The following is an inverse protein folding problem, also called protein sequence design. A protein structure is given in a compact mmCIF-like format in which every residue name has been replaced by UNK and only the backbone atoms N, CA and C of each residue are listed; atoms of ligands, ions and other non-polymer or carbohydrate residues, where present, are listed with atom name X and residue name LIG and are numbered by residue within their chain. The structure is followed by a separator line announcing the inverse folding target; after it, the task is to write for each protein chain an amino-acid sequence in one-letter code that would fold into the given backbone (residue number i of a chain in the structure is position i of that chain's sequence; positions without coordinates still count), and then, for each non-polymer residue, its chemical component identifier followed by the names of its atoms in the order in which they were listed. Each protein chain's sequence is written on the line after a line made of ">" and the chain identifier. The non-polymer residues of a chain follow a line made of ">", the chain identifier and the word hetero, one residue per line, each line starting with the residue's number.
data_IF_917431116205
#
_entry.id   IF_917431116205
#
_cell.length_a   1.000
_cell.length_b   1.000
_cell.length_c   1.000
_cell.angle_alpha   90.00
_cell.angle_beta   90.00
_cell.angle_gamma   90.00
#
_symmetry.space_group_name_H-M   'P 1'
#
loop_
_entity.id
_entity.type
_entity.pdbx_description
1 polymer ?
#
# COMPACT_ATOMS: atom_id res chain seq x y z
N UNK A 1 -9.25 12.94 9.87
CA UNK A 1 -8.32 13.16 8.72
C UNK A 1 -8.85 12.23 7.83
N UNK A 2 -8.57 12.45 6.50
CA UNK A 2 -8.90 11.12 5.56
C UNK A 2 -8.05 10.19 4.89
N UNK A 3 -7.73 8.74 5.43
CA UNK A 3 -6.82 8.22 4.99
C UNK A 3 -6.85 7.08 3.85
N UNK A 4 -6.39 7.08 2.96
CA UNK A 4 -6.48 5.95 2.21
C UNK A 4 -5.15 5.35 2.16
N UNK A 5 -5.42 3.90 2.37
CA UNK A 5 -4.62 2.22 2.75
C UNK A 5 -4.63 2.03 1.67
N UNK A 6 -3.19 1.95 0.81
CA UNK A 6 -3.07 1.12 -0.19
C UNK A 6 -1.94 -0.14 -0.32
N UNK A 7 -2.68 -1.36 -0.72
CA UNK A 7 -1.89 -1.99 -0.75
C UNK A 7 -1.64 -2.61 -2.42
N UNK A 8 -0.22 -2.26 -2.52
CA UNK A 8 -0.18 -2.54 -4.47
C UNK A 8 -0.13 -4.10 -4.68
N UNK A 9 -0.23 -4.24 -6.01
CA UNK A 9 -0.68 -5.18 -6.93
C UNK A 9 0.39 -6.50 -6.90
N UNK A 10 0.67 -7.15 -6.85
CA UNK A 10 1.41 -8.51 -7.19
C UNK A 10 1.59 -8.59 -8.67
N UNK A 11 2.84 -8.63 -9.41
CA UNK A 11 3.00 -8.79 -10.59
C UNK A 11 2.81 -10.13 -10.83
N UNK A 12 2.41 -10.57 -12.09
CA UNK A 12 2.27 -11.85 -12.25
C UNK A 12 3.63 -13.35 -12.13
N UNK A 13 3.60 -13.57 -10.97
CA UNK A 13 4.64 -14.49 -10.59
C UNK A 13 4.30 -15.60 -9.77
N UNK A 14 5.07 -16.76 -9.93
CA UNK A 14 4.85 -17.89 -9.07
C UNK A 14 4.37 -17.88 -7.71
N UNK A 15 4.77 -17.05 -7.12
CA UNK A 15 4.02 -16.76 -5.98
C UNK A 15 2.58 -15.96 -5.61
N UNK A 16 2.21 -15.32 -6.96
CA UNK A 16 0.91 -14.76 -6.99
C UNK A 16 -0.41 -15.84 -7.63
N UNK A 17 -0.38 -16.85 -7.54
CA UNK A 17 -1.14 -17.56 -8.16
C UNK A 17 -1.85 -17.30 -9.09
N UNK A 18 -1.39 -15.75 -9.83
CA UNK A 18 -2.82 -15.62 -10.64
C UNK A 18 -3.58 -16.37 -11.44
N UNK A 19 -3.15 -17.10 -11.97
CA UNK A 19 -3.85 -18.35 -12.75
C UNK A 19 -4.15 -18.80 -12.10
N UNK A 20 -3.64 -19.95 -11.19
CA UNK A 20 -4.08 -21.15 -10.42
C UNK A 20 -5.75 -20.15 -9.65
N UNK A 21 -4.98 -19.16 -9.10
CA UNK A 21 -6.93 -19.07 -8.14
C UNK A 21 -7.88 -18.63 -8.65
N UNK A 22 -7.87 -18.75 -10.04
CA UNK A 22 -8.93 -18.55 -11.07
C UNK A 22 -9.81 -19.97 -10.48
N UNK A 23 -9.30 -21.48 -10.82
CA UNK A 23 -9.81 -22.43 -10.24
C UNK A 23 -10.14 -22.88 -9.20
N UNK A 24 -10.11 -21.37 -8.44
CA UNK A 24 -10.91 -21.89 -6.86
C UNK A 24 -12.24 -20.27 -6.83
N UNK A 25 -12.19 -19.60 -8.01
CA UNK A 25 -12.87 -18.75 -8.06
C UNK A 25 -12.27 -17.68 -7.01
N UNK A 26 -11.15 -17.38 -6.39
CA UNK A 26 -10.48 -16.46 -6.01
C UNK A 26 -9.56 -15.56 -6.69
N UNK A 27 -9.92 -14.07 -6.04
CA UNK A 27 -9.02 -12.86 -6.57
C UNK A 27 -7.43 -12.97 -5.79
N UNK A 28 -7.57 -13.20 -4.70
CA UNK A 28 -6.15 -12.60 -3.91
C UNK A 28 -5.89 -14.37 -2.84
N UNK A 29 -4.54 -14.55 -2.64
CA UNK A 29 -4.11 -15.43 -1.78
C UNK A 29 -4.06 -14.91 -0.20
N UNK A 30 -3.70 -13.93 -0.10
CA UNK A 30 -3.21 -13.17 1.31
C UNK A 30 -3.65 -11.82 1.20
N UNK A 31 -4.00 -11.75 2.54
CA UNK A 31 -4.96 -10.34 2.55
C UNK A 31 -4.04 -9.18 3.04
N UNK A 32 -3.76 -8.00 3.68
CA UNK A 32 -2.56 -7.16 3.76
C UNK A 32 -3.13 -6.88 5.17
N UNK A 33 -2.56 -8.07 6.13
CA UNK A 33 -2.67 -7.98 7.28
C UNK A 33 -2.68 -6.61 8.39
N UNK A 34 -1.02 -6.58 7.68
CA UNK A 34 -0.17 -5.42 8.15
C UNK A 34 -0.31 -4.08 8.12
N UNK A 35 -1.33 -3.81 7.07
CA UNK A 35 -2.04 -2.18 6.65
C UNK A 35 -2.95 -2.23 7.48
N UNK A 36 -3.67 -3.42 7.66
CA UNK A 36 -4.84 -2.89 8.48
C UNK A 36 -4.94 -3.15 9.82
N UNK A 37 -3.94 -3.38 10.95
CA UNK A 37 -3.69 -3.53 11.83
C UNK A 37 -2.95 -2.27 12.32
N UNK A 38 -2.11 -1.50 11.29
CA UNK A 38 -2.28 0.19 11.50
C UNK A 38 -3.75 0.88 11.54
N UNK A 39 -4.42 0.54 10.49
CA UNK A 39 -5.40 0.82 10.48
C UNK A 39 -6.49 0.64 11.47
N UNK A 40 -6.07 -0.04 12.14
CA UNK A 40 -7.16 0.43 13.51
C UNK A 40 -6.60 0.80 14.74
N UNK A 41 -5.33 0.91 14.33
CA UNK A 41 -4.54 1.74 15.90
C UNK A 41 -4.59 3.57 15.15
N UNK A 42 -4.69 4.02 13.91
CA UNK A 42 -5.23 5.20 13.43
C UNK A 42 -6.18 5.57 14.83
N UNK A 43 -6.38 7.24 14.68
CA UNK A 43 -7.25 7.73 15.43
C UNK A 43 -8.99 7.74 15.39
N UNK A 44 -9.44 7.09 16.25
CA UNK A 44 -11.00 6.25 15.86
C UNK A 44 -12.04 7.27 14.61
N UNK A 45 -11.93 9.05 15.03
CA UNK A 45 -12.43 10.30 14.50
C UNK A 45 -11.65 10.16 12.80
N UNK A 46 -10.65 9.79 12.32
CA UNK A 46 -10.21 9.28 10.99
C UNK A 46 -11.20 8.70 10.45
N UNK A 47 -11.42 8.91 8.78
CA UNK A 47 -12.30 8.63 8.23
C UNK A 47 -11.21 7.68 7.16
N UNK A 48 -11.68 6.34 7.47
CA UNK A 48 -10.52 5.23 6.48
C UNK A 48 -11.13 4.60 5.57
N UNK A 49 -10.63 4.76 4.37
CA UNK A 49 -10.39 3.22 2.96
C UNK A 49 -9.50 2.66 2.95
N UNK A 50 -9.68 1.29 2.81
CA UNK A 50 -8.66 0.46 2.78
C UNK A 50 -8.40 -0.12 0.96
N UNK A 51 -8.06 0.03 0.25
CA UNK A 51 -7.76 -0.18 -1.52
C UNK A 51 -6.40 -1.82 -1.27
N UNK A 52 -7.10 -2.93 -1.01
CA UNK A 52 -6.37 -3.58 -2.06
C UNK A 52 -5.91 -4.23 -3.67
N UNK A 53 -5.28 -3.46 -3.94
CA UNK A 53 -4.97 -3.51 -5.73
C UNK A 53 -5.05 -5.35 -5.99
N UNK A 54 -4.70 -6.22 -5.17
CA UNK A 54 -5.31 -7.56 -5.90
C UNK A 54 -6.51 -7.96 -6.03
N UNK A 55 -7.32 -7.35 -5.29
CA UNK A 55 -8.52 -7.80 -5.36
C UNK A 55 -9.54 -6.67 -6.03
N UNK A 56 -9.06 -5.01 -5.84
CA UNK A 56 -9.95 -3.97 -6.61
C UNK A 56 -9.01 -3.23 -7.50
N UNK A 57 -9.58 -2.20 -8.21
CA UNK A 57 -9.00 -0.88 -8.70
C UNK A 57 -8.51 0.16 -7.87
N UNK A 58 -7.38 0.84 -7.88
CA UNK A 58 -7.27 2.09 -6.99
C UNK A 58 -7.64 3.00 -8.43
N UNK A 59 -8.70 3.77 -7.82
CA UNK A 59 -9.25 5.06 -8.64
C UNK A 59 -8.27 6.31 -8.32
N UNK A 60 -8.24 7.51 -9.19
CA UNK A 60 -7.43 8.36 -8.99
C UNK A 60 -8.27 8.92 -7.71
N UNK A 61 -10.08 9.26 -7.83
CA UNK A 61 -10.88 9.81 -7.20
C UNK A 61 -10.78 9.31 -5.52
N UNK A 62 -9.90 7.95 -5.35
CA UNK A 62 -9.81 7.94 -3.98
C UNK A 62 -8.49 8.65 -3.35
N UNK A 63 -7.41 8.44 -4.59
CA UNK A 63 -6.17 9.23 -3.86
C UNK A 63 -6.51 11.11 -3.24
N UNK A 64 -7.23 11.58 -4.39
CA UNK A 64 -7.79 12.63 -4.24
C UNK A 64 -8.27 12.84 -2.92
N UNK A 65 -9.80 11.92 -2.54
CA UNK A 65 -10.39 11.85 -1.40
C UNK A 65 -9.52 12.15 0.08
N UNK A 66 -7.57 11.37 -0.33
CA UNK A 66 -7.50 11.00 0.96
C UNK A 66 -6.64 13.03 0.92
N UNK A 67 -6.50 12.77 2.65
CA UNK A 67 -4.68 13.88 2.79
C UNK A 67 -4.01 13.30 3.22
N UNK A 68 -3.64 11.61 3.67
CA UNK A 68 -2.71 10.80 2.78
C UNK A 68 -2.56 9.28 2.66
N UNK A 69 -1.66 9.42 1.91
CA UNK A 69 -2.21 7.78 1.13
C UNK A 69 -0.81 6.94 2.24
N UNK A 70 -1.15 5.77 2.58
CA UNK A 70 -0.75 4.99 3.21
C UNK A 70 -0.35 3.77 2.49
N UNK A 71 0.82 2.79 2.18
CA UNK A 71 0.89 2.04 1.33
C UNK A 71 2.15 1.34 1.93
N UNK A 72 1.52 0.15 2.16
CA UNK A 72 2.19 -1.08 2.16
C UNK A 72 2.53 -1.74 1.57
N UNK A 73 3.93 -2.21 1.48
CA UNK A 73 4.60 -2.85 0.35
C UNK A 73 6.04 -4.15 0.56
N UNK A 74 5.17 -5.12 0.10
CA UNK A 74 6.57 -6.52 -0.32
C UNK A 74 7.38 -5.70 -1.13
N UNK A 75 8.95 -5.75 -1.48
CA UNK A 75 9.96 -6.28 -2.40
C UNK A 75 9.71 -6.25 -3.89
N UNK A 76 8.84 -7.81 -3.91
CA UNK A 76 8.09 -8.20 -5.10
C UNK A 76 6.87 -6.86 -5.54
N UNK A 77 6.30 -6.10 -5.24
CA UNK A 77 5.46 -5.54 -5.72
C UNK A 77 6.16 -3.82 -6.33
N UNK A 78 7.43 -3.71 -5.95
CA UNK A 78 7.93 -2.58 -6.22
C UNK A 78 7.65 -2.03 -7.46
N UNK A 79 7.21 -2.46 -8.40
CA UNK A 79 6.63 -1.96 -10.00
C UNK A 79 5.66 -1.10 -9.38
N UNK A 80 4.66 -1.95 -9.16
CA UNK A 80 3.30 -1.12 -8.68
C UNK A 80 3.38 -0.41 -7.97
N UNK A 81 3.83 -0.06 -6.65
CA UNK A 81 4.06 0.60 -5.68
C UNK A 81 4.78 1.93 -6.22
N UNK A 82 5.87 2.05 -7.19
CA UNK A 82 6.50 3.32 -7.62
C UNK A 82 5.17 4.04 -8.86
N UNK A 83 4.17 2.84 -9.43
CA UNK A 83 3.00 3.31 -9.84
C UNK A 83 1.74 4.20 -9.47
N UNK A 84 1.38 3.73 -7.97
CA UNK A 84 0.99 4.32 -6.67
C UNK A 84 1.76 5.57 -6.52
N UNK A 85 3.43 5.71 -5.83
CA UNK A 85 3.87 6.82 -5.52
C UNK A 85 3.40 8.16 -6.47
N UNK A 86 3.66 7.91 -7.88
CA UNK A 86 3.64 8.66 -9.16
C UNK A 86 2.31 9.17 -9.09
N UNK A 87 1.52 8.26 -9.05
CA UNK A 87 0.05 8.90 -8.84
C UNK A 87 -0.22 10.00 -7.86
N UNK A 88 0.12 9.58 -6.71
CA UNK A 88 -0.12 10.35 -5.43
C UNK A 88 0.25 11.42 -5.65
N UNK A 89 1.70 11.73 -6.15
CA UNK A 89 2.69 12.82 -6.29
C UNK A 89 1.73 13.85 -7.26
N UNK A 90 1.49 13.35 -8.90
CA UNK A 90 0.64 14.42 -9.84
C UNK A 90 -0.58 14.67 -9.30
N UNK A 91 -1.44 14.15 -8.48
CA UNK A 91 -1.90 14.53 -7.56
C UNK A 91 -2.34 15.84 -6.11
N UNK A 92 -0.98 15.69 -5.92
CA UNK A 92 -0.68 16.41 -5.07
C UNK A 92 -0.62 15.90 -3.30
N UNK A 93 -0.64 14.37 -3.56
CA UNK A 93 -1.29 13.86 -2.28
C UNK A 93 0.07 13.66 -1.47
N UNK A 94 0.19 13.27 -0.25
CA UNK A 94 1.52 12.74 0.68
C UNK A 94 1.34 11.42 1.03
N UNK A 95 2.64 10.77 0.31
CA UNK A 95 2.57 8.90 0.82
C UNK A 95 3.27 8.65 1.90
N UNK A 96 2.77 7.98 2.59
CA UNK A 96 3.09 7.01 3.91
C UNK A 96 3.77 5.67 3.10
N UNK A 97 5.11 5.48 3.26
CA UNK A 97 6.01 4.04 2.84
C UNK A 97 5.87 3.35 3.91
N UNK A 98 5.91 2.22 4.17
CA UNK A 98 5.44 1.29 5.27
C UNK A 98 5.53 -0.55 4.69
N UNK A 99 6.41 -1.42 5.31
CA UNK A 99 6.73 -2.56 4.91
C UNK A 99 7.89 -3.26 4.44
N UNK A 100 8.08 -4.31 4.15
CA UNK A 100 9.63 -5.10 3.56
C UNK A 100 10.18 -4.22 2.41
N UNK A 101 9.26 -3.73 1.78
CA UNK A 101 10.15 -2.97 0.28
C UNK A 101 10.76 -1.16 1.26
N UNK A 102 9.57 -1.09 2.21
CA UNK A 102 10.15 0.21 2.14
C UNK A 102 11.40 0.08 3.75
N UNK A 103 11.14 -0.39 4.18
CA UNK A 103 12.30 -1.16 5.28
C UNK A 103 13.73 -1.22 5.19
N UNK A 104 13.80 -2.30 4.11
CA UNK A 104 14.62 -3.41 3.02
C UNK A 104 15.67 -2.15 2.33
N UNK A 105 14.87 -1.45 1.41
CA UNK A 105 15.16 -1.41 0.24
C UNK A 105 14.66 0.06 -0.63
N UNK A 106 14.67 1.00 0.15
CA UNK A 106 13.03 1.93 -0.56
C UNK A 106 14.55 2.84 -1.31
N UNK A 107 16.26 3.04 -0.85
CA UNK A 107 16.78 4.17 -1.07
C UNK A 107 17.45 3.24 -2.74
N UNK A 108 17.93 2.17 -2.44
CA UNK A 108 18.10 1.00 -3.50
C UNK A 108 17.00 1.13 -4.83
N UNK A 109 15.59 1.39 -4.48
CA UNK A 109 14.59 1.05 -5.46
C UNK A 109 14.21 2.60 -5.96
N UNK A 110 14.81 3.89 -5.03
CA UNK A 110 14.40 4.81 -5.84
C UNK A 110 12.87 5.00 -4.99
N UNK A 111 12.85 5.30 -3.90
CA UNK A 111 11.74 5.51 -3.36
C UNK A 111 12.15 6.35 -2.20
N UNK A 112 13.15 7.46 -2.38
CA UNK A 112 13.75 8.60 -1.69
C UNK A 112 12.71 9.71 -2.01
N UNK A 113 11.72 9.57 -2.64
CA UNK A 113 11.11 10.81 -3.27
C UNK A 113 9.48 10.75 -2.40
N UNK A 114 9.41 9.68 -1.59
CA UNK A 114 8.43 9.09 -0.74
C UNK A 114 8.13 10.64 0.59
N UNK A 115 7.53 11.20 0.78
CA UNK A 115 6.88 12.12 1.62
C UNK A 115 7.95 11.50 3.35
N UNK A 116 6.90 10.29 3.68
CA UNK A 116 7.20 10.05 5.25
C UNK A 116 7.76 8.34 5.08
N UNK A 117 8.36 7.58 5.54
CA UNK A 117 8.88 6.23 5.67
C UNK A 117 9.04 5.49 6.94
N UNK A 118 8.07 4.73 6.90
CA UNK A 118 8.21 4.05 8.66
C UNK A 118 9.30 2.88 8.29
N UNK A 119 10.56 2.64 9.32
CA UNK A 119 11.37 2.10 8.76
C UNK A 119 11.41 0.76 9.91
N UNK A 120 10.07 0.20 10.39
CA UNK A 120 9.80 -0.39 11.39
C UNK A 120 8.69 -1.37 11.69
N UNK A 121 8.67 -1.97 12.21
CA UNK A 121 7.04 -2.28 12.80
C UNK A 121 6.14 -1.02 13.07
N UNK A 122 5.05 -0.71 12.06
CA UNK A 122 4.37 0.54 12.42
C UNK A 122 3.33 0.97 13.72
N UNK A 123 2.88 -0.35 14.62
CA UNK A 123 2.51 -1.00 15.64
C UNK A 123 3.40 -0.19 16.95
N UNK A 124 4.57 -0.01 16.68
CA UNK A 124 5.54 0.31 17.84
C UNK A 124 6.01 2.14 17.30
N UNK A 125 6.09 2.54 15.86
CA UNK A 125 6.09 3.53 15.43
C UNK A 125 5.26 4.77 15.33
N UNK A 126 4.12 4.26 15.31
CA UNK A 126 2.70 5.05 14.90
C UNK A 126 2.13 4.75 16.28
N UNK A 127 1.89 6.35 17.04
CA UNK A 127 1.43 6.52 18.23
C UNK A 127 -0.10 6.42 18.23
#
# INVERSE_FOLDING_TARGET
>A
MKILLVYPQYPDTFWSFKHALKFIQKKALNTPLGILTVAAMLPTDWEKKAVDMNTTRLNDKDIEWADYVFVSAMIVQQRSTREVVDRCKKLDRRVVGGGPLFTMAYKELGFEDVDHIILNEAEITLP
#
